data_IF_586675875085
#
_entry.id   IF_586675875085
#
_cell.length_a   1.000
_cell.length_b   1.000
_cell.length_c   1.000
_cell.angle_alpha   90.00
_cell.angle_beta   90.00
_cell.angle_gamma   90.00
#
_symmetry.space_group_name_H-M   'P 1'
#
loop_
_entity.id
_entity.type
_entity.pdbx_description
1 polymer ?
#
# COMPACT_ATOMS: atom_id res chain seq x y z
N UNK A 1 -32.86 -28.46 -10.65
CA UNK A 1 -32.23 -29.76 -9.89
C UNK A 1 -30.75 -29.50 -10.09
N UNK A 2 -30.64 -29.41 -8.74
CA UNK A 2 -28.44 -29.47 -8.25
C UNK A 2 -27.78 -31.12 -8.58
N UNK A 3 -26.93 -30.39 -9.93
CA UNK A 3 -26.23 -31.76 -9.65
C UNK A 3 -24.43 -32.31 -8.33
N UNK A 4 -25.10 -33.43 -7.84
CA UNK A 4 -24.16 -33.50 -6.98
C UNK A 4 -23.62 -34.58 -6.61
N UNK A 5 -21.94 -34.44 -7.17
CA UNK A 5 -20.81 -35.45 -7.11
C UNK A 5 -20.20 -35.89 -5.80
N UNK A 6 -20.31 -37.24 -5.11
CA UNK A 6 -20.27 -37.67 -4.09
C UNK A 6 -18.81 -38.33 -4.56
N UNK A 7 -17.56 -37.48 -3.63
CA UNK A 7 -15.85 -37.86 -3.89
C UNK A 7 -15.53 -38.31 -2.93
N UNK A 8 -14.28 -39.38 -3.09
CA UNK A 8 -13.50 -39.97 -1.67
C UNK A 8 -13.11 -38.97 -0.95
N UNK A 9 -12.78 -38.94 0.11
CA UNK A 9 -11.59 -38.35 1.13
C UNK A 9 -10.24 -37.92 0.05
N UNK A 10 -10.13 -39.59 -0.29
CA UNK A 10 -8.47 -39.68 -0.93
C UNK A 10 -8.41 -38.76 -2.98
N UNK A 11 -9.55 -38.29 -3.22
CA UNK A 11 -9.87 -37.48 -4.11
C UNK A 11 -9.65 -35.71 -4.03
N UNK A 12 -10.04 -35.75 -2.52
CA UNK A 12 -9.93 -34.46 -2.33
C UNK A 12 -8.42 -33.90 -1.61
N UNK A 13 -7.83 -32.74 -2.29
CA UNK A 13 -6.33 -32.14 -2.39
C UNK A 13 -6.82 -31.45 -0.59
N UNK A 14 -6.55 -31.17 0.53
CA UNK A 14 -6.64 -30.04 1.12
C UNK A 14 -5.73 -29.30 1.35
N UNK A 15 -5.74 -27.81 0.64
CA UNK A 15 -5.02 -26.66 0.81
C UNK A 15 -4.76 -25.97 1.94
N UNK A 16 -3.63 -26.29 2.99
CA UNK A 16 -4.13 -24.91 4.21
C UNK A 16 -4.50 -23.46 3.75
N UNK A 17 -5.26 -23.14 4.67
CA UNK A 17 -5.89 -21.83 4.17
C UNK A 17 -4.88 -21.09 4.93
N UNK A 18 -3.87 -20.07 4.25
CA UNK A 18 -2.82 -19.38 5.17
C UNK A 18 -3.54 -17.65 5.03
N UNK A 19 -4.52 -17.11 6.31
CA UNK A 19 -5.09 -16.10 6.32
C UNK A 19 -3.75 -14.88 6.10
N UNK A 20 -2.76 -14.85 6.07
CA UNK A 20 -1.51 -14.32 5.83
C UNK A 20 -1.45 -14.15 4.67
N UNK A 21 -1.75 -14.85 3.66
CA UNK A 21 -1.37 -14.32 1.93
C UNK A 21 -2.77 -13.79 1.54
N UNK A 22 -3.66 -13.75 2.64
CA UNK A 22 -5.27 -13.07 2.16
C UNK A 22 -5.13 -11.99 2.58
N UNK A 23 -4.15 -11.80 3.70
CA UNK A 23 -4.49 -10.30 4.22
C UNK A 23 -3.00 -9.34 3.84
N UNK A 24 -3.36 -8.35 3.65
CA UNK A 24 -2.44 -7.83 3.41
C UNK A 24 -2.44 -6.69 4.83
N UNK A 25 -1.55 -7.73 5.73
CA UNK A 25 -0.93 -7.22 6.93
C UNK A 25 0.34 -6.46 6.64
N UNK A 26 -0.41 -5.07 6.90
CA UNK A 26 0.18 -3.74 7.11
C UNK A 26 1.81 -3.55 6.57
N UNK A 27 1.83 -4.24 5.57
CA UNK A 27 3.16 -3.76 4.92
C UNK A 27 3.30 -2.36 4.25
N UNK A 28 2.06 -1.58 4.16
CA UNK A 28 2.05 -0.13 3.80
C UNK A 28 3.43 0.50 4.88
N UNK A 29 3.96 0.24 5.52
CA UNK A 29 5.09 0.35 6.58
C UNK A 29 5.96 -0.16 6.19
N UNK A 30 6.43 -0.88 5.17
CA UNK A 30 7.93 -1.45 5.11
C UNK A 30 8.04 -0.88 4.09
N UNK A 31 8.39 0.14 3.23
CA UNK A 31 8.76 1.08 2.13
C UNK A 31 7.78 1.98 2.05
N UNK A 32 7.99 3.02 2.95
CA UNK A 32 7.38 4.84 3.10
C UNK A 32 8.62 5.02 1.76
N UNK A 33 8.71 4.60 0.41
CA UNK A 33 9.33 5.41 -0.71
C UNK A 33 10.27 6.91 0.13
N UNK A 34 10.93 6.85 -0.19
CA UNK A 34 11.81 8.48 0.01
C UNK A 34 10.96 9.61 -1.17
N UNK A 35 10.02 10.57 -0.69
CA UNK A 35 9.14 11.29 -0.57
C UNK A 35 10.14 12.49 -2.15
N UNK A 36 10.10 12.06 -3.32
CA UNK A 36 10.67 12.90 -4.16
C UNK A 36 10.31 14.46 -4.32
N UNK A 37 10.90 15.55 -4.71
CA UNK A 37 10.07 17.10 -5.27
C UNK A 37 9.66 16.72 -6.29
N UNK A 38 9.66 15.51 -7.32
CA UNK A 38 8.72 15.67 -8.35
C UNK A 38 7.20 15.05 -8.15
N UNK A 39 7.11 14.19 -7.04
CA UNK A 39 5.94 13.81 -6.70
C UNK A 39 5.37 14.61 -5.90
N UNK A 40 5.65 15.81 -5.18
CA UNK A 40 5.39 16.58 -4.60
C UNK A 40 4.81 17.54 -5.76
N UNK A 41 5.55 17.85 -6.63
CA UNK A 41 5.44 18.80 -7.52
C UNK A 41 3.32 18.28 -8.63
N UNK A 42 3.82 17.12 -8.68
CA UNK A 42 2.83 16.59 -9.37
C UNK A 42 1.73 16.48 -8.96
N UNK A 43 2.15 15.79 -7.38
CA UNK A 43 0.44 16.38 -6.34
C UNK A 43 -0.05 17.24 -6.35
N UNK A 44 0.77 18.88 -6.19
CA UNK A 44 0.46 19.89 -6.80
C UNK A 44 -0.09 20.45 -7.54
N UNK A 45 0.11 19.86 -9.13
CA UNK A 45 -0.15 20.26 -10.09
C UNK A 45 -1.80 19.66 -10.08
N UNK A 46 -1.52 18.50 -9.55
CA UNK A 46 -2.74 17.56 -9.75
C UNK A 46 -3.93 18.17 -9.17
N UNK A 47 -3.62 18.82 -8.12
CA UNK A 47 -4.51 20.08 -6.71
C UNK A 47 -4.93 21.25 -7.66
N UNK A 48 -4.39 21.50 -8.40
CA UNK A 48 -4.23 22.94 -8.78
C UNK A 48 -3.43 24.08 -7.90
N UNK A 49 -2.64 23.45 -7.05
CA UNK A 49 -1.75 24.65 -6.25
C UNK A 49 -0.86 25.04 -6.35
N UNK A 50 -0.98 26.37 -6.41
CA UNK A 50 0.51 27.19 -7.04
C UNK A 50 1.57 26.40 -5.65
N UNK A 51 2.74 26.56 -6.18
CA UNK A 51 3.60 25.97 -5.56
C UNK A 51 4.83 26.84 -5.58
N UNK A 52 5.83 27.17 -4.89
CA UNK A 52 7.25 27.91 -4.75
C UNK A 52 8.44 26.22 -4.25
N UNK A 53 9.68 26.75 -4.86
CA UNK A 53 10.34 25.63 -4.59
C UNK A 53 10.69 25.66 -2.94
N UNK A 54 10.50 26.21 -2.21
CA UNK A 54 10.61 26.82 -0.92
C UNK A 54 9.58 25.84 -0.02
N UNK A 55 8.42 26.11 -0.34
CA UNK A 55 7.03 25.21 0.14
C UNK A 55 7.33 23.18 -0.59
N UNK A 56 7.92 23.36 -1.77
CA UNK A 56 7.89 21.62 -1.97
C UNK A 56 9.26 21.59 -1.10
N UNK A 57 10.33 21.96 -0.64
CA UNK A 57 11.24 21.52 0.07
C UNK A 57 10.97 21.62 1.52
N UNK A 58 9.94 22.50 1.68
CA UNK A 58 9.18 22.59 3.67
C UNK A 58 8.39 21.11 3.33
N UNK A 59 7.43 21.34 2.69
CA UNK A 59 6.26 20.07 2.79
C UNK A 59 7.31 18.53 2.70
N UNK A 60 8.37 18.60 1.65
CA UNK A 60 9.47 17.25 1.63
C UNK A 60 9.76 17.05 2.87
N UNK A 61 10.23 18.18 3.95
CA UNK A 61 10.89 17.98 5.14
C UNK A 61 9.91 17.62 6.22
N UNK A 62 8.98 18.22 6.06
CA UNK A 62 7.91 17.70 6.99
C UNK A 62 7.17 16.20 7.05
N UNK A 63 6.73 16.07 5.32
CA UNK A 63 5.93 14.46 5.63
C UNK A 63 7.35 13.48 6.03
N UNK A 64 8.63 13.68 5.46
CA UNK A 64 9.49 12.58 6.16
C UNK A 64 9.58 12.72 7.64
N UNK A 65 9.81 13.40 7.94
CA UNK A 65 9.75 13.38 9.40
C UNK A 65 8.51 12.86 10.45
N UNK A 66 7.25 13.20 9.71
CA UNK A 66 6.08 12.45 10.20
C UNK A 66 6.29 11.20 9.81
N UNK A 67 6.63 10.47 9.20
CA UNK A 67 6.73 9.24 8.30
C UNK A 67 7.78 8.81 9.15
N UNK A 68 9.08 9.38 9.94
CA UNK A 68 10.34 8.83 10.50
C UNK A 68 9.58 8.83 11.97
N UNK A 69 8.68 9.69 12.28
CA UNK A 69 8.23 9.72 13.58
C UNK A 69 6.95 8.24 13.86
N UNK A 70 6.28 7.77 12.62
CA UNK A 70 5.30 7.15 12.72
C UNK A 70 5.73 5.72 12.61
N UNK A 71 6.62 5.06 12.18
CA UNK A 71 7.76 3.90 12.33
C UNK A 71 8.83 4.25 13.41
#
# INVERSE_FOLDING_TARGET
MKKVTVVKSSEVEVKPFVLDDFIQVKQMHGNMSKITKKELKHLADDLGLKYDDKQIGFTKKLITAYLERQG
#
